data_IF_257013217412
#
_entry.id   IF_257013217412
#
_cell.length_a   1.000
_cell.length_b   1.000
_cell.length_c   1.000
_cell.angle_alpha   90.00
_cell.angle_beta   90.00
_cell.angle_gamma   90.00
#
_symmetry.space_group_name_H-M   'P 1'
#
loop_
_entity.id
_entity.type
_entity.pdbx_description
1 polymer ?
#
# COMPACT_ATOMS: atom_id res chain seq x y z
N UNK A 1 -12.13 16.55 1.03
CA UNK A 1 -12.10 15.37 -0.45
C UNK A 1 -13.60 14.26 0.74
N UNK A 2 -14.44 13.87 -0.04
CA UNK A 2 -15.07 12.78 0.39
C UNK A 2 -13.83 11.24 0.36
N UNK A 3 -14.70 10.05 1.43
CA UNK A 3 -13.76 8.83 1.55
C UNK A 3 -14.93 7.99 0.17
N UNK A 4 -13.83 7.67 -0.16
CA UNK A 4 -14.48 6.96 -1.54
C UNK A 4 -14.78 5.42 -0.83
N UNK A 5 -14.18 4.83 -0.21
CA UNK A 5 -14.69 3.65 0.34
C UNK A 5 -15.60 3.46 0.99
N UNK A 6 -16.03 4.88 1.47
CA UNK A 6 -17.63 4.71 2.16
C UNK A 6 -18.64 5.02 1.14
N UNK A 7 -18.59 5.77 0.22
CA UNK A 7 -19.44 5.93 -0.83
C UNK A 7 -19.49 4.68 -1.99
N UNK A 8 -18.05 3.43 -1.98
CA UNK A 8 -18.45 2.54 -2.59
C UNK A 8 -19.08 1.50 -1.87
N UNK A 9 -18.73 1.34 -0.53
CA UNK A 9 -19.68 0.40 -0.02
C UNK A 9 -21.38 0.35 0.96
N UNK A 10 -21.63 2.55 0.61
CA UNK A 10 -22.63 2.65 0.97
C UNK A 10 -23.41 2.29 2.69
N UNK A 11 -24.43 1.61 2.51
CA UNK A 11 -24.73 0.72 3.90
C UNK A 11 -23.96 0.10 4.59
N UNK A 12 -23.07 -0.37 3.53
CA UNK A 12 -22.10 -1.61 4.28
C UNK A 12 -20.71 -1.21 5.03
N UNK A 13 -21.02 -0.15 4.79
CA UNK A 13 -19.35 1.08 5.89
C UNK A 13 -19.68 0.83 7.03
N UNK A 14 -18.33 0.74 7.84
CA UNK A 14 -18.55 0.90 9.73
C UNK A 14 -17.38 1.56 9.83
N UNK A 15 -17.87 2.34 10.96
CA UNK A 15 -16.04 2.47 11.87
C UNK A 15 -15.12 1.64 12.19
N UNK A 16 -15.43 0.25 11.41
CA UNK A 16 -14.32 -1.29 11.59
C UNK A 16 -13.71 -0.80 10.03
N UNK A 17 -12.89 -0.42 10.28
CA UNK A 17 -11.68 -0.31 8.82
C UNK A 17 -11.02 -1.63 8.38
N UNK A 18 -11.00 -2.68 9.47
CA UNK A 18 -10.73 -4.13 8.42
C UNK A 18 -11.87 -4.74 8.50
N UNK A 19 -12.81 -4.63 8.58
CA UNK A 19 -14.61 -5.33 7.58
C UNK A 19 -14.65 -4.21 7.04
N UNK A 20 -14.27 -2.95 6.36
CA UNK A 20 -14.53 -2.23 5.01
C UNK A 20 -13.74 -2.60 4.03
N UNK A 21 -12.36 -3.30 4.49
CA UNK A 21 -11.39 -3.72 3.63
C UNK A 21 -12.01 -4.98 3.03
N UNK A 22 -12.02 -5.86 3.88
CA UNK A 22 -12.54 -7.17 3.51
C UNK A 22 -13.88 -7.37 2.76
N UNK A 23 -15.15 -6.58 3.05
CA UNK A 23 -16.13 -5.99 2.62
C UNK A 23 -15.96 -5.73 1.12
N UNK A 24 -14.97 -4.58 0.64
CA UNK A 24 -14.51 -4.08 -1.02
C UNK A 24 -14.21 -5.35 -1.27
N UNK A 25 -13.05 -5.61 -0.96
CA UNK A 25 -12.19 -6.91 -0.88
C UNK A 25 -13.88 -7.68 -2.15
N UNK A 26 -14.32 -8.69 -1.09
CA UNK A 26 -15.27 -9.28 -1.50
C UNK A 26 -16.32 -9.35 -2.23
N UNK A 27 -16.44 -7.72 -2.34
CA UNK A 27 -17.32 -6.81 -3.29
C UNK A 27 -16.64 -6.96 -5.06
N UNK A 28 -15.54 -7.08 -4.69
CA UNK A 28 -14.64 -6.09 -6.07
C UNK A 28 -14.28 -7.67 -6.75
N UNK A 29 -14.47 -8.47 -5.80
CA UNK A 29 -13.78 -10.26 -6.54
C UNK A 29 -14.59 -10.65 -7.97
N UNK A 30 -13.78 -10.76 -8.95
CA UNK A 30 -14.14 -11.26 -10.03
C UNK A 30 -14.13 -10.63 -10.87
N UNK A 31 -13.82 -8.74 -10.67
CA UNK A 31 -13.84 -7.67 -11.68
C UNK A 31 -12.21 -7.38 -12.07
N UNK A 32 -12.49 -7.04 -13.48
CA UNK A 32 -10.81 -7.31 -14.25
C UNK A 32 -11.27 -6.39 -15.40
N UNK A 33 -10.36 -5.86 -15.84
CA UNK A 33 -10.14 -4.75 -17.10
C UNK A 33 -10.24 -3.55 -16.82
N UNK A 34 -10.28 -2.71 -17.99
CA UNK A 34 -10.22 -1.04 -17.45
C UNK A 34 -11.85 -0.56 -16.96
N UNK A 35 -12.59 -0.52 -17.60
CA UNK A 35 -13.84 -0.32 -17.43
C UNK A 35 -14.47 -0.55 -15.93
N UNK A 36 -14.18 -1.33 -15.81
CA UNK A 36 -14.35 -1.74 -14.10
C UNK A 36 -13.30 -1.50 -13.53
N UNK A 37 -12.07 -1.38 -13.72
CA UNK A 37 -11.25 -0.74 -12.66
C UNK A 37 -11.44 1.24 -12.23
N UNK A 38 -12.18 1.24 -13.37
CA UNK A 38 -12.40 2.93 -12.84
C UNK A 38 -13.42 2.94 -12.33
N UNK A 39 -14.61 2.19 -12.10
CA UNK A 39 -15.76 2.25 -11.46
C UNK A 39 -15.52 1.74 -9.93
N UNK A 40 -14.84 0.90 -10.11
CA UNK A 40 -14.41 0.06 -8.82
C UNK A 40 -12.69 -0.10 -7.73
N UNK A 41 -12.04 0.48 -8.66
CA UNK A 41 -10.89 0.56 -7.64
C UNK A 41 -10.89 1.50 -6.87
N UNK A 42 -10.95 1.29 -5.76
CA UNK A 42 -10.88 2.91 -4.60
C UNK A 42 -9.37 3.61 -5.09
N UNK A 43 -8.12 3.47 -5.60
CA UNK A 43 -7.23 4.29 -5.99
C UNK A 43 -7.87 5.40 -7.48
N UNK A 44 -8.50 4.50 -8.52
CA UNK A 44 -9.06 5.33 -9.32
C UNK A 44 -10.45 5.86 -8.88
N UNK A 45 -11.02 5.86 -7.66
CA UNK A 45 -12.12 6.25 -7.98
C UNK A 45 -12.16 7.58 -6.80
N UNK A 46 -10.81 7.77 -6.28
CA UNK A 46 -10.06 9.16 -5.95
C UNK A 46 -9.30 9.92 -6.86
N UNK A 47 -9.48 9.83 -8.34
CA UNK A 47 -8.74 10.34 -9.30
C UNK A 47 -9.89 9.75 -10.21
N UNK A 48 -11.08 10.05 -10.56
CA UNK A 48 -12.44 10.46 -11.47
C UNK A 48 -11.86 9.12 -12.44
N UNK A 49 -11.59 7.98 -12.39
CA UNK A 49 -11.11 7.01 -13.00
C UNK A 49 -9.81 6.97 -13.89
N UNK A 50 -9.12 7.48 -13.04
CA UNK A 50 -7.76 7.34 -13.89
C UNK A 50 -7.14 6.63 -13.93
N UNK A 51 -6.57 5.75 -14.54
CA UNK A 51 -6.26 4.65 -14.79
C UNK A 51 -4.54 4.22 -14.42
N UNK A 52 -3.73 5.56 -14.28
CA UNK A 52 -2.56 5.61 -13.63
C UNK A 52 -2.97 5.77 -12.34
N UNK A 53 -3.99 5.93 -11.76
CA UNK A 53 -4.09 5.78 -9.80
C UNK A 53 -3.66 4.58 -9.43
N UNK A 54 -2.89 4.37 -8.06
CA UNK A 54 -2.41 3.46 -7.70
C UNK A 54 -2.75 3.82 -6.48
N UNK A 55 -2.79 2.13 -5.59
CA UNK A 55 -2.48 3.08 -3.84
C UNK A 55 -1.04 2.85 -3.92
N UNK A 56 -1.08 3.69 -2.64
CA UNK A 56 0.26 4.00 -1.90
C UNK A 56 0.75 2.66 -1.47
N UNK A 57 0.59 2.07 -0.02
CA UNK A 57 0.22 0.94 0.31
C UNK A 57 -0.79 0.08 0.38
N UNK A 58 -0.77 -0.85 0.07
CA UNK A 58 -1.37 -1.89 -0.01
C UNK A 58 -1.70 -2.14 2.12
N UNK A 59 -3.31 -1.97 1.96
CA UNK A 59 -4.25 -2.89 2.67
C UNK A 59 -3.67 -4.25 3.32
N UNK A 60 -3.62 -4.93 2.75
CA UNK A 60 -4.01 -6.87 2.56
C UNK A 60 -2.31 -7.09 3.59
N UNK A 61 -0.98 -6.07 2.87
CA UNK A 61 0.34 -6.93 3.27
C UNK A 61 -0.22 -6.74 4.67
N UNK A 62 -0.07 -5.68 5.63
CA UNK A 62 0.04 -5.39 7.13
C UNK A 62 -1.01 -5.99 7.52
N UNK A 63 -2.06 -6.23 7.04
CA UNK A 63 -3.01 -7.00 7.41
C UNK A 63 -2.56 -8.20 8.19
N UNK A 64 -2.27 -9.13 6.34
CA UNK A 64 -1.57 -10.39 6.51
C UNK A 64 -0.40 -10.67 7.77
N UNK A 65 0.33 -10.04 7.79
CA UNK A 65 1.36 -9.50 8.75
C UNK A 65 1.06 -10.53 9.89
N UNK A 66 -0.22 -9.21 10.43
CA UNK A 66 -0.29 -9.35 11.78
C UNK A 66 -1.56 -10.63 12.16
N UNK A 67 -2.18 -10.69 11.24
CA UNK A 67 -3.12 -11.83 11.24
C UNK A 67 -2.77 -13.57 11.27
N UNK A 68 -1.39 -13.56 10.55
CA UNK A 68 -0.38 -14.76 10.67
C UNK A 68 0.19 -14.59 11.67
N UNK A 69 0.70 -13.45 12.48
CA UNK A 69 1.31 -13.38 13.42
C UNK A 69 0.44 -14.07 14.62
N UNK A 70 -0.50 -13.20 14.79
CA UNK A 70 -1.37 -13.44 16.16
C UNK A 70 -1.89 -15.29 15.73
N UNK A 71 -1.88 -15.84 14.79
CA UNK A 71 -2.51 -17.19 14.58
C UNK A 71 -1.55 -18.37 14.35
N UNK A 72 -0.47 -17.81 14.47
CA UNK A 72 0.61 -18.66 14.07
C UNK A 72 0.75 -19.87 14.82
N UNK A 73 0.33 -19.82 16.22
CA UNK A 73 -0.09 -20.79 17.03
C UNK A 73 -1.01 -22.22 16.97
N UNK A 74 -2.13 -21.38 16.07
CA UNK A 74 -3.09 -22.03 15.43
C UNK A 74 -3.09 -22.28 14.04
N UNK A 75 -1.95 -22.65 13.54
CA UNK A 75 -1.66 -23.07 12.43
C UNK A 75 -2.34 -22.64 11.36
N UNK A 76 -2.93 -21.41 11.82
CA UNK A 76 -3.57 -20.47 10.29
C UNK A 76 -2.81 -19.86 10.00
N UNK A 77 -3.00 -19.24 8.33
CA UNK A 77 -2.50 -18.80 7.37
C UNK A 77 -3.29 -18.58 6.37
N UNK A 78 -3.64 -16.88 6.83
CA UNK A 78 -4.28 -15.70 5.84
C UNK A 78 -4.14 -15.90 4.38
N UNK A 79 -5.46 -15.79 3.88
CA UNK A 79 -5.25 -15.58 2.15
C UNK A 79 -6.52 -15.03 1.49
N UNK A 80 -6.00 -13.96 0.80
CA UNK A 80 -6.87 -12.58 0.22
C UNK A 80 -8.49 -13.38 -0.41
N UNK A 81 -7.54 -14.25 -0.90
CA UNK A 81 -9.31 -15.46 -1.95
C UNK A 81 -8.33 -16.46 -1.89
N UNK A 82 -8.86 -17.58 -1.37
CA UNK A 82 -8.83 -19.22 -1.54
C UNK A 82 -9.41 -19.89 -2.84
N UNK A 83 -8.57 -19.15 -3.91
CA UNK A 83 -9.11 -19.62 -5.29
C UNK A 83 -9.16 -21.76 -5.95
N UNK A 84 -8.65 -22.31 -4.54
CA UNK A 84 -8.84 -23.76 -4.18
C UNK A 84 -9.81 -23.89 -3.62
N UNK A 85 -10.66 -23.20 -2.83
CA UNK A 85 -11.67 -23.22 -2.21
C UNK A 85 -12.96 -23.20 -2.72
N UNK A 86 -13.92 -23.73 -2.47
CA UNK A 86 -15.96 -23.77 -2.64
C UNK A 86 -15.94 -22.39 -2.08
N UNK A 87 -15.44 -21.63 -0.91
CA UNK A 87 -15.82 -20.32 -0.54
C UNK A 87 -14.43 -19.72 -0.85
N UNK A 88 -14.29 -18.93 -1.68
CA UNK A 88 -13.00 -17.99 -1.59
C UNK A 88 -12.60 -17.09 -0.83
N UNK A 89 -13.49 -16.79 -0.45
CA UNK A 89 -13.84 -15.35 1.26
C UNK A 89 -14.05 -15.84 2.50
N UNK A 90 -13.84 -17.32 2.33
CA UNK A 90 -13.49 -17.96 4.16
C UNK A 90 -12.94 -17.14 5.27
N UNK A 91 -11.46 -16.77 4.86
CA UNK A 91 -10.51 -16.22 5.13
C UNK A 91 -10.59 -14.72 5.66
N UNK A 92 -11.48 -13.81 4.62
CA UNK A 92 -12.13 -12.49 4.87
C UNK A 92 -12.84 -12.06 5.85
N UNK A 93 -13.82 -13.29 5.83
CA UNK A 93 -15.36 -13.26 6.62
C UNK A 93 -14.54 -13.90 8.00
N UNK A 94 -13.76 -14.72 8.24
CA UNK A 94 -13.01 -14.47 9.81
C UNK A 94 -12.46 -13.17 9.92
N UNK A 95 -12.26 -12.74 9.21
CA UNK A 95 -11.23 -11.34 9.72
C UNK A 95 -12.11 -10.17 9.90
N UNK A 96 -13.84 -10.40 9.05
CA UNK A 96 -14.91 -9.21 8.88
C UNK A 96 -15.61 -9.80 10.51
N UNK A 97 -15.78 -10.82 10.51
CA UNK A 97 -17.21 -11.70 10.90
C UNK A 97 -16.96 -12.09 12.36
N UNK A 98 -15.74 -12.95 12.46
CA UNK A 98 -15.13 -13.25 13.48
C UNK A 98 -14.08 -12.23 14.21
N UNK A 99 -13.63 -11.06 13.96
CA UNK A 99 -12.88 -10.02 14.45
C UNK A 99 -11.98 -10.51 15.25
N UNK A 100 -12.49 -10.30 16.49
CA UNK A 100 -12.22 -10.46 17.93
C UNK A 100 -11.45 -11.69 18.03
N UNK A 101 -12.31 -13.07 17.38
CA UNK A 101 -11.10 -14.47 17.63
C UNK A 101 -10.00 -14.38 17.18
N UNK A 102 -9.74 -13.79 16.08
CA UNK A 102 -8.52 -13.73 15.03
C UNK A 102 -7.34 -12.23 15.40
N UNK A 103 -8.40 -11.44 15.45
CA UNK A 103 -7.50 -9.80 15.48
C UNK A 103 -8.26 -9.33 16.70
N UNK A 104 -8.05 -9.36 17.80
CA UNK A 104 -8.53 -8.86 19.25
C UNK A 104 -8.12 -7.13 18.79
N UNK A 105 -8.83 -6.49 19.43
CA UNK A 105 -8.89 -4.31 19.17
C UNK A 105 -8.04 -4.35 20.53
N UNK A 106 -8.20 -5.37 21.36
CA UNK A 106 -7.31 -5.20 22.54
C UNK A 106 -5.60 -5.19 22.31
N UNK A 107 -4.94 -5.78 20.89
CA UNK A 107 -4.10 -6.48 21.02
C UNK A 107 -2.96 -5.31 20.46
N UNK A 108 -1.67 -4.85 20.59
CA UNK A 108 -1.22 -4.10 20.58
C UNK A 108 -0.68 -3.58 18.63
N UNK A 109 -0.62 -4.72 18.34
CA UNK A 109 -0.88 -4.74 16.96
C UNK A 109 -1.76 -4.46 15.55
N UNK A 110 -3.09 -5.00 16.65
CA UNK A 110 -4.40 -4.30 16.10
C UNK A 110 -4.50 -3.04 16.04
N UNK A 111 -3.98 -2.59 17.42
CA UNK A 111 -4.46 -1.63 17.66
C UNK A 111 -3.37 -0.02 16.24
N UNK A 112 -2.57 -0.92 16.25
CA UNK A 112 -1.60 0.08 15.13
C UNK A 112 -2.17 -0.39 13.51
N UNK A 113 -2.45 -1.30 13.56
CA UNK A 113 -3.40 -1.98 12.24
C UNK A 113 -4.15 -0.87 11.86
N UNK A 114 -5.45 -0.68 12.92
CA UNK A 114 -6.23 -0.19 12.34
C UNK A 114 -6.23 1.24 12.60
N UNK A 115 -5.18 1.76 13.01
CA UNK A 115 -4.44 3.58 12.81
C UNK A 115 -3.96 3.64 11.52
N UNK A 116 -3.51 2.43 10.82
CA UNK A 116 -3.07 2.44 9.57
C UNK A 116 -4.44 2.17 8.81
N UNK A 117 -5.07 1.48 9.28
CA UNK A 117 -6.28 1.30 8.13
C UNK A 117 -7.27 2.70 7.60
N UNK A 118 -7.71 2.63 8.63
CA UNK A 118 -7.63 4.43 9.00
C UNK A 118 -7.28 5.36 7.78
N UNK A 119 -6.40 5.91 7.94
CA UNK A 119 -5.65 6.12 6.89
C UNK A 119 -5.72 5.91 5.16
N UNK A 120 -5.72 4.43 5.46
CA UNK A 120 -5.46 3.88 4.12
C UNK A 120 -6.83 3.77 3.44
N UNK A 121 -7.59 4.47 3.97
CA UNK A 121 -8.75 4.48 2.94
C UNK A 121 -9.06 5.66 2.65
N UNK A 122 -8.56 6.88 2.92
CA UNK A 122 -8.18 8.06 2.79
C UNK A 122 -7.33 8.35 1.42
N UNK A 123 -7.92 9.51 0.96
CA UNK A 123 -6.71 10.63 -0.43
C UNK A 123 -5.46 10.16 0.27
N UNK A 124 -5.22 10.13 1.19
CA UNK A 124 -3.51 9.65 1.33
C UNK A 124 -2.69 8.90 1.41
N UNK A 125 -3.63 7.69 0.96
CA UNK A 125 -2.32 6.63 0.22
C UNK A 125 -2.82 6.53 -1.18
N UNK A 126 -3.61 7.45 -1.77
CA UNK A 126 -3.41 7.21 -3.16
C UNK A 126 -2.87 7.78 -4.36
N UNK A 127 -1.91 7.70 -5.16
CA UNK A 127 -1.21 8.64 -5.90
C UNK A 127 -1.65 8.67 -7.66
N UNK A 128 -1.00 9.50 -8.51
CA UNK A 128 -1.14 9.16 -9.66
C UNK A 128 0.34 8.75 -10.25
N UNK A 129 0.35 7.51 -10.57
CA UNK A 129 1.98 7.07 -11.18
C UNK A 129 2.32 8.67 -12.83
N UNK A 130 3.58 8.37 -12.81
CA UNK A 130 3.98 8.78 -14.23
C UNK A 130 3.67 8.13 -15.39
N UNK A 131 3.56 6.43 -15.23
CA UNK A 131 3.52 5.87 -16.23
C UNK A 131 2.45 4.86 -15.89
N UNK A 132 1.35 4.05 -16.28
CA UNK A 132 0.12 3.13 -16.01
C UNK A 132 1.16 1.85 -15.59
N UNK A 133 2.50 1.84 -16.18
CA UNK A 133 2.96 0.27 -16.43
C UNK A 133 3.79 0.11 -15.07
N UNK A 134 4.10 1.26 -14.43
CA UNK A 134 4.85 1.35 -13.15
C UNK A 134 3.96 0.53 -11.91
N UNK A 135 2.29 0.61 -12.57
CA UNK A 135 1.79 0.09 -11.05
C UNK A 135 1.62 -1.56 -10.94
N UNK A 136 2.65 -2.58 -11.51
CA UNK A 136 2.68 -3.47 -11.23
C UNK A 136 4.01 -3.91 -11.47
N UNK A 137 5.25 -2.99 -11.52
CA UNK A 137 6.31 -2.98 -11.47
C UNK A 137 6.65 -2.42 -10.07
N UNK A 138 5.77 -1.42 -9.41
CA UNK A 138 5.82 -1.38 -7.92
C UNK A 138 5.97 -2.77 -6.65
N UNK A 139 5.26 -3.71 -7.41
CA UNK A 139 5.00 -5.00 -6.86
C UNK A 139 6.50 -5.86 -7.01
N UNK A 140 6.44 -6.24 -8.35
CA UNK A 140 7.05 -7.20 -8.63
C UNK A 140 7.79 -6.84 -9.82
N UNK A 141 9.32 -6.47 -10.14
CA UNK A 141 9.83 -6.31 -11.17
C UNK A 141 10.86 -6.98 -11.88
N UNK A 142 11.70 -6.89 -12.80
CA UNK A 142 12.30 -7.70 -13.46
C UNK A 142 14.00 -6.80 -13.43
N UNK A 143 14.78 -6.75 -12.60
CA UNK A 143 16.08 -6.34 -12.72
C UNK A 143 17.43 -6.65 -12.78
N UNK A 144 17.92 -6.65 -14.34
CA UNK A 144 18.72 -7.45 -15.08
C UNK A 144 18.80 -8.91 -15.08
N UNK A 145 17.30 -9.28 -15.37
CA UNK A 145 17.00 -10.50 -15.88
C UNK A 145 16.39 -11.01 -14.50
N UNK A 146 16.85 -10.70 -13.14
CA UNK A 146 16.26 -11.53 -11.93
C UNK A 146 14.87 -10.80 -11.34
N UNK A 147 14.05 -11.78 -11.18
CA UNK A 147 13.00 -10.98 -10.38
C UNK A 147 13.21 -10.48 -8.88
N UNK A 148 12.64 -9.45 -9.24
CA UNK A 148 13.03 -8.59 -7.74
C UNK A 148 11.48 -8.47 -7.44
N UNK A 149 10.60 -8.95 -6.16
CA UNK A 149 10.19 -8.27 -5.20
C UNK A 149 9.98 -6.96 -4.39
N UNK A 150 8.69 -6.51 -4.74
CA UNK A 150 9.06 -4.76 -4.14
C UNK A 150 7.98 -4.32 -3.13
N UNK A 151 6.68 -5.16 -3.04
CA UNK A 151 5.87 -5.42 -2.09
C UNK A 151 4.94 -4.37 -2.00
N UNK A 152 4.99 -3.32 -2.69
CA UNK A 152 4.74 -2.00 -2.88
C UNK A 152 4.94 -1.24 -1.94
N UNK A 153 6.00 -1.31 -0.90
CA UNK A 153 6.56 -1.19 0.25
C UNK A 153 7.09 0.79 -0.59
N UNK A 154 6.93 1.76 0.02
CA UNK A 154 7.30 2.57 -0.16
C UNK A 154 8.87 3.18 -0.34
N UNK A 155 9.60 2.78 0.83
CA UNK A 155 10.71 2.94 1.08
C UNK A 155 11.74 2.35 -0.79
N UNK A 156 11.27 1.03 -0.97
CA UNK A 156 11.68 0.24 -2.27
C UNK A 156 10.79 0.96 -3.30
N UNK A 157 10.12 1.20 -3.46
CA UNK A 157 9.46 2.42 -4.15
C UNK A 157 10.20 3.56 -4.93
N UNK A 158 10.36 4.54 -3.47
CA UNK A 158 11.06 5.52 -3.60
C UNK A 158 12.82 5.32 -3.84
N UNK A 159 13.35 4.41 -3.27
CA UNK A 159 14.54 4.06 -3.45
C UNK A 159 15.08 3.55 -5.50
N UNK A 160 14.12 3.03 -5.58
CA UNK A 160 13.78 2.42 -7.02
C UNK A 160 14.19 3.18 -7.92
N UNK A 161 13.17 4.40 -7.71
CA UNK A 161 13.13 5.64 -8.53
C UNK A 161 14.46 6.26 -9.41
N UNK A 162 15.63 5.56 -8.21
CA UNK A 162 17.21 6.58 -9.00
C UNK A 162 17.58 5.24 -9.62
N UNK A 163 17.28 4.32 -10.38
CA UNK A 163 17.87 2.88 -10.59
C UNK A 163 16.90 2.95 -12.31
N UNK A 164 18.04 2.89 -13.21
CA UNK A 164 17.79 3.22 -14.40
C UNK A 164 16.99 1.57 -15.11
N UNK A 165 17.98 0.49 -14.18
CA UNK A 165 17.40 -0.92 -14.70
C UNK A 165 15.92 -1.32 -13.39
N UNK A 166 15.60 -0.45 -12.96
CA UNK A 166 14.54 -0.64 -12.20
C UNK A 166 13.68 0.38 -13.01
N UNK A 167 12.54 1.09 -11.10
CA UNK A 167 11.46 2.03 -11.01
C UNK A 167 12.09 3.75 -12.51
N UNK A 168 13.10 3.61 -12.11
CA UNK A 168 14.16 4.69 -12.78
C UNK A 168 13.73 4.84 -14.03
N UNK A 169 13.29 3.96 -14.56
CA UNK A 169 13.08 3.42 -16.50
C UNK A 169 12.37 4.37 -16.54
N UNK A 170 11.31 5.18 -15.96
CA UNK A 170 10.03 5.57 -16.30
C UNK A 170 10.13 7.24 -16.39
N UNK A 171 11.57 7.02 -15.58
CA UNK A 171 11.75 8.75 -15.64
C UNK A 171 13.32 8.82 -16.48
N UNK A 172 13.43 8.13 -18.04
CA UNK A 172 14.25 8.28 -18.66
C UNK A 172 14.18 9.40 -18.87
N UNK A 173 15.65 10.21 -19.30
CA UNK A 173 15.83 11.63 -20.07
C UNK A 173 16.11 10.90 -21.45
N UNK A 174 16.56 11.86 -22.22
CA UNK A 174 16.52 12.21 -23.70
C UNK A 174 18.47 11.48 -23.68
N UNK A 175 18.85 11.49 -22.86
CA UNK A 175 20.24 10.69 -22.88
C UNK A 175 20.24 9.43 -22.12
N UNK A 176 18.98 8.58 -22.06
CA UNK A 176 18.65 7.10 -21.45
C UNK A 176 19.65 7.25 -20.10
N UNK A 177 19.82 8.49 -19.42
CA UNK A 177 19.96 8.03 -17.99
C UNK A 177 18.49 9.03 -16.90
N UNK A 178 18.54 8.38 -15.80
CA UNK A 178 17.21 9.23 -14.78
C UNK A 178 17.26 10.65 -14.96
N UNK A 179 16.11 11.18 -15.26
CA UNK A 179 15.87 12.38 -14.98
C UNK A 179 15.26 12.85 -14.19
N UNK A 180 16.22 13.10 -12.82
CA UNK A 180 16.08 13.50 -11.52
C UNK A 180 15.18 14.66 -11.09
N UNK A 181 15.02 15.22 -12.78
CA UNK A 181 14.28 16.85 -11.98
C UNK A 181 12.52 15.48 -12.44
N UNK A 182 12.65 14.90 -13.41
CA UNK A 182 10.99 14.35 -13.50
C UNK A 182 10.93 13.26 -12.45
N UNK A 183 11.90 13.12 -11.34
CA UNK A 183 11.60 12.28 -10.10
C UNK A 183 11.13 12.59 -9.09
N UNK A 184 11.97 14.28 -8.88
CA UNK A 184 11.72 15.11 -7.98
C UNK A 184 10.64 15.84 -8.29
N UNK A 185 10.15 16.21 -8.91
CA UNK A 185 8.50 17.01 -9.73
C UNK A 185 7.46 16.10 -9.51
N UNK A 186 8.16 14.67 -9.55
CA UNK A 186 6.88 13.25 -9.55
C UNK A 186 6.56 13.19 -7.75
N UNK A 187 7.44 13.37 -7.09
CA UNK A 187 7.84 13.12 -5.89
C UNK A 187 6.59 14.38 -5.19
N UNK A 188 7.38 15.66 -5.53
CA UNK A 188 6.45 16.94 -5.04
C UNK A 188 5.31 17.05 -5.11
N UNK A 189 4.74 16.64 -6.64
CA UNK A 189 3.34 17.01 -7.27
C UNK A 189 2.44 15.33 -6.56
N UNK A 190 3.08 14.54 -5.95
CA UNK A 190 2.35 13.18 -5.30
C UNK A 190 2.84 13.30 -3.70
N UNK A 191 2.88 14.60 -3.34
CA UNK A 191 3.69 14.41 -1.89
C UNK A 191 4.19 13.64 -1.02
N UNK A 192 5.38 13.48 -1.45
CA UNK A 192 6.27 11.86 -1.03
C UNK A 192 7.43 12.02 -0.40
N UNK A 193 7.24 13.35 -0.24
CA UNK A 193 8.69 14.27 0.65
C UNK A 193 9.50 13.29 1.97
N UNK A 194 8.39 13.24 2.84
CA UNK A 194 8.08 12.70 4.07
C UNK A 194 8.94 11.08 3.85
N UNK A 195 9.30 10.50 2.41
CA UNK A 195 9.71 9.06 2.33
C UNK A 195 11.83 9.24 2.45
N UNK A 196 11.74 10.66 2.60
CA UNK A 196 13.31 10.58 2.99
C UNK A 196 13.42 11.75 4.04
N UNK A 197 14.45 11.12 4.83
CA UNK A 197 15.65 11.92 5.80
C UNK A 197 15.70 13.79 5.08
N UNK A 198 16.01 14.94 6.19
CA UNK A 198 16.72 15.91 6.01
C UNK A 198 15.94 16.62 4.76
N UNK A 199 14.44 16.39 4.26
CA UNK A 199 13.97 17.53 3.73
C UNK A 199 14.19 16.84 1.98
N UNK A 200 14.99 16.28 1.86
CA UNK A 200 15.76 16.28 0.77
C UNK A 200 15.79 14.79 -0.08
N UNK A 201 15.28 15.29 -1.21
CA UNK A 201 15.38 14.08 -2.30
C UNK A 201 15.97 13.37 -2.95
N UNK A 202 17.16 12.66 -2.10
CA UNK A 202 18.05 11.97 -2.55
C UNK A 202 17.79 10.82 -2.61
N UNK A 203 18.32 9.36 -3.11
CA UNK A 203 18.82 8.05 -3.32
C UNK A 203 18.87 7.77 -1.85
N UNK A 204 20.21 8.51 -1.01
CA UNK A 204 20.69 8.25 -0.02
C UNK A 204 20.11 8.46 1.23
N UNK A 205 18.80 9.17 1.08
CA UNK A 205 17.80 10.00 2.14
C UNK A 205 16.97 9.25 2.09
N UNK A 206 16.65 8.02 1.40
CA UNK A 206 15.18 6.96 1.09
C UNK A 206 15.19 6.80 3.04
N UNK A 207 14.28 6.59 3.66
CA UNK A 207 13.71 6.13 5.17
C UNK A 207 13.54 4.56 4.76
N UNK A 208 14.08 3.47 5.77
CA UNK A 208 14.25 2.60 5.63
C UNK A 208 12.95 2.35 6.31
N UNK A 209 12.09 1.23 5.86
CA UNK A 209 10.89 1.22 6.61
C UNK A 209 10.81 0.54 7.71
N UNK A 210 12.08 -0.40 8.02
CA UNK A 210 13.07 -0.90 9.08
C UNK A 210 14.18 -0.67 9.47
N UNK A 211 14.21 -0.87 10.41
CA UNK A 211 15.62 -0.82 11.31
C UNK A 211 16.88 -1.79 10.71
N UNK A 212 17.81 -1.06 10.00
CA UNK A 212 19.13 -2.24 9.48
C UNK A 212 18.52 -2.92 8.41
N UNK A 213 17.69 -2.59 7.71
CA UNK A 213 17.58 -3.02 6.11
C UNK A 213 17.58 -2.30 5.42
N UNK A 214 18.66 -2.21 4.19
CA UNK A 214 18.59 -1.06 3.22
C UNK A 214 17.02 -0.82 2.28
N UNK A 215 16.79 0.55 2.64
CA UNK A 215 15.13 1.23 1.41
C UNK A 215 14.99 0.23 0.45
N UNK A 216 16.61 -0.25 -0.29
CA UNK A 216 16.37 -0.56 -1.68
C UNK A 216 15.84 -2.40 -1.56
N UNK A 217 16.20 -2.39 -0.54
CA UNK A 217 15.22 -3.95 -0.08
C UNK A 217 14.57 -3.92 0.32
N UNK A 218 13.00 -4.58 -0.32
CA UNK A 218 11.79 -4.79 0.38
C UNK A 218 11.77 -6.08 1.14
N UNK A 219 10.78 -6.57 1.86
CA UNK A 219 10.87 -7.44 2.98
C UNK A 219 9.53 -8.12 3.56
N UNK A 220 9.29 -9.43 3.18
CA UNK A 220 7.93 -10.08 3.63
C UNK A 220 8.21 -10.10 5.27
N UNK A 221 7.68 -9.72 6.10
CA UNK A 221 7.54 -9.66 7.44
C UNK A 221 7.03 -10.29 8.14
N UNK A 222 7.62 -11.30 9.05
CA UNK A 222 6.78 -12.09 9.92
C UNK A 222 7.39 -11.99 11.72
N UNK A 223 8.51 -11.33 12.12
CA UNK A 223 8.87 -10.59 12.89
C UNK A 223 8.09 -9.50 13.65
N UNK A 224 7.39 -9.41 15.36
CA UNK A 224 6.81 -8.78 15.50
C UNK A 224 7.35 -7.29 15.69
N UNK A 225 8.61 -7.50 16.31
CA UNK A 225 8.82 -5.92 16.24
C UNK A 225 9.29 -5.22 15.59
N UNK A 226 9.36 -5.68 13.92
CA UNK A 226 9.76 -5.76 12.77
C UNK A 226 8.28 -5.11 12.08
N UNK A 227 7.32 -5.75 12.32
CA UNK A 227 5.71 -5.46 11.94
C UNK A 227 5.16 -4.19 12.33
N UNK A 228 5.61 -4.06 14.16
CA UNK A 228 5.89 -2.45 14.38
C UNK A 228 6.12 -1.69 14.12
N UNK A 229 7.36 -1.71 14.14
CA UNK A 229 8.20 -0.42 13.16
C UNK A 229 7.74 -0.19 11.93
N UNK A 230 7.01 -0.77 11.35
CA UNK A 230 6.60 -1.13 9.50
C UNK A 230 5.07 -0.05 9.42
N UNK A 231 4.50 -0.11 10.73
CA UNK A 231 3.20 -0.22 11.17
C UNK A 231 3.59 1.60 11.37
N UNK A 232 3.90 1.30 12.23
CA UNK A 232 4.45 3.06 12.65
C UNK A 232 5.27 3.55 11.56
N UNK A 233 6.13 3.25 10.68
CA UNK A 233 6.45 3.66 9.66
C UNK A 233 5.20 4.71 8.89
N UNK A 234 4.44 3.36 8.64
CA UNK A 234 3.16 3.91 7.49
C UNK A 234 1.95 4.60 8.13
N UNK A 235 2.05 4.55 9.17
CA UNK A 235 0.89 5.42 10.13
C UNK A 235 1.64 7.24 9.77
N UNK A 236 2.66 7.30 10.18
CA UNK A 236 3.65 8.35 10.11
C UNK A 236 3.90 9.50 8.98
N UNK A 237 3.75 7.89 7.86
CA UNK A 237 3.90 8.44 6.65
C UNK A 237 2.70 9.16 6.08
N UNK A 238 1.48 8.19 5.96
CA UNK A 238 0.36 8.63 5.41
C UNK A 238 -0.45 9.51 6.39
N UNK A 239 -0.21 10.04 7.43
CA UNK A 239 -0.51 11.19 8.50
C UNK A 239 0.12 12.75 7.70
N UNK A 240 1.49 12.30 8.16
CA UNK A 240 2.35 13.59 7.22
C UNK A 240 1.73 13.54 5.86
N UNK A 241 1.38 12.99 4.94
CA UNK A 241 0.73 13.57 3.72
C UNK A 241 -0.67 13.75 3.92
N UNK A 242 -1.34 13.27 4.72
CA UNK A 242 -2.95 13.66 5.04
C UNK A 242 -3.02 15.26 5.39
N UNK A 243 -1.98 15.96 6.51
CA UNK A 243 -1.93 16.89 6.50
C UNK A 243 -1.58 17.92 5.68
N UNK A 244 -0.30 17.76 4.57
CA UNK A 244 -0.23 18.35 3.34
C UNK A 244 -1.06 18.35 2.59
N UNK A 245 -1.64 17.45 1.98
CA UNK A 245 -3.20 17.17 1.36
C UNK A 245 -4.51 18.17 1.94
N UNK A 246 -4.68 18.19 3.30
CA UNK A 246 -6.06 19.21 3.91
C UNK A 246 -5.39 20.42 3.68
N UNK A 247 -4.25 20.90 3.92
CA UNK A 247 -3.47 22.22 3.96
C UNK A 247 -3.64 23.40 2.30
N UNK A 248 -3.88 22.22 1.72
CA UNK A 248 -3.82 22.20 -0.14
C UNK A 248 -5.40 22.92 -0.63
N UNK A 249 -6.48 22.09 0.13
CA UNK A 249 -7.56 21.89 -0.31
C UNK A 249 -8.27 23.44 0.17
#
# INVERSE_FOLDING_TARGET
>A
MNNMMKEYLKNEYSDNYLRNFCLYWMKAYGGSGDEWRRENDLDCLYFDGDLRADTLMSAWTPIKWVADLLNEEKGIRFRKYRKDSDDPFSDLRMLSDDSEQYMPMNHKFVKLLYEFLALAEQRCNFILLPNRKMNCARYKDYINGEVVWLYDEVPATLSHLFDKNSLGRYFLGSDNEVDIMCVTAWIAREHLEMGFENNEIAPENVRSLISGISPYEAKWLNDGHEIEQALEYMIDFLQKRKLILQSNE
#
